data_IF_990969848167
#
_entry.id   IF_990969848167
#
_cell.length_a   1.000
_cell.length_b   1.000
_cell.length_c   1.000
_cell.angle_alpha   90.00
_cell.angle_beta   90.00
_cell.angle_gamma   90.00
#
_symmetry.space_group_name_H-M   'P 1'
#
loop_
_entity.id
_entity.type
_entity.pdbx_description
1 polymer ?
#
# COMPACT_ATOMS: atom_id res chain seq x y z
N UNK A 1 -4.46 6.84 -3.33
CA UNK A 1 -3.33 6.95 -2.63
C UNK A 1 -3.37 8.22 -1.92
N UNK A 2 -3.33 7.73 -0.24
CA UNK A 2 -3.24 8.69 0.30
C UNK A 2 -1.95 9.74 0.73
N UNK A 3 -2.63 10.84 1.94
CA UNK A 3 -1.72 11.73 1.88
C UNK A 3 0.22 11.11 2.33
N UNK A 4 -0.08 10.32 3.03
CA UNK A 4 1.51 9.52 3.03
C UNK A 4 2.10 8.96 2.06
N UNK A 5 1.47 8.67 0.60
CA UNK A 5 2.27 8.23 -0.05
C UNK A 5 3.02 9.35 -1.07
N UNK A 6 2.81 10.93 -0.54
CA UNK A 6 3.68 11.79 -0.85
C UNK A 6 4.89 12.61 0.17
N UNK A 7 4.93 11.73 1.33
CA UNK A 7 6.12 11.93 1.98
C UNK A 7 7.39 11.66 1.76
N UNK A 8 8.54 12.62 1.77
CA UNK A 8 9.75 12.85 0.75
C UNK A 8 10.49 10.94 1.06
N UNK A 9 10.49 10.59 2.43
CA UNK A 9 11.23 9.15 2.52
C UNK A 9 10.61 8.07 1.99
N UNK A 10 9.15 8.01 1.56
CA UNK A 10 8.43 7.06 1.23
C UNK A 10 8.56 7.15 -0.49
N UNK A 11 9.06 8.10 -0.45
CA UNK A 11 9.12 8.59 -2.08
C UNK A 11 10.03 8.01 -3.07
N UNK A 12 11.14 8.55 -1.60
CA UNK A 12 12.54 8.13 -2.08
C UNK A 12 12.98 6.34 -1.90
N UNK A 13 12.31 6.03 -0.99
CA UNK A 13 12.34 4.69 -1.40
C UNK A 13 11.24 3.88 -1.32
N UNK A 14 10.21 4.10 -2.47
CA UNK A 14 9.63 3.50 -2.77
C UNK A 14 10.21 3.16 -4.41
N UNK A 15 11.11 4.79 -4.62
CA UNK A 15 12.13 4.26 -6.21
C UNK A 15 13.10 3.26 -6.06
N UNK A 16 13.55 3.17 -4.69
CA UNK A 16 14.80 1.99 -4.40
C UNK A 16 13.79 0.69 -4.27
N UNK A 17 12.78 0.51 -3.97
CA UNK A 17 12.24 -0.73 -4.34
C UNK A 17 11.66 -1.07 -5.55
N UNK A 18 11.27 0.17 -6.19
CA UNK A 18 11.02 -0.18 -7.90
C UNK A 18 11.96 -0.31 -8.55
N UNK A 19 13.01 0.32 -8.68
CA UNK A 19 14.63 -0.75 -9.25
C UNK A 19 14.68 -1.63 -9.15
N UNK A 20 15.24 -2.13 -7.43
CA UNK A 20 15.44 -3.50 -7.25
C UNK A 20 14.81 -4.38 -7.63
N UNK A 21 13.26 -4.28 -7.49
CA UNK A 21 12.05 -5.43 -8.33
C UNK A 21 12.25 -5.35 -9.62
N UNK A 22 12.14 -4.05 -10.32
CA UNK A 22 12.56 -4.38 -11.91
C UNK A 22 13.73 -5.05 -11.94
N UNK A 23 14.73 -4.95 -11.69
CA UNK A 23 15.70 -5.74 -11.64
C UNK A 23 15.68 -6.98 -11.78
N UNK A 24 15.63 -7.45 -10.22
CA UNK A 24 14.68 -9.07 -10.47
C UNK A 24 14.17 -9.76 -11.66
N UNK A 25 12.59 -8.70 -11.54
CA UNK A 25 11.89 -9.17 -12.78
C UNK A 25 12.82 -9.32 -14.14
N UNK A 26 13.51 -8.34 -14.35
CA UNK A 26 14.41 -8.64 -15.60
C UNK A 26 15.70 -9.31 -15.72
N UNK A 27 16.09 -9.94 -14.09
CA UNK A 27 16.57 -11.51 -14.40
C UNK A 27 16.11 -12.64 -13.91
N UNK A 28 14.30 -12.41 -14.57
CA UNK A 28 13.76 -13.73 -14.29
C UNK A 28 13.14 -14.09 -12.82
N UNK A 29 14.00 -13.86 -12.13
CA UNK A 29 13.29 -13.46 -10.37
C UNK A 29 11.97 -13.37 -10.30
N UNK A 30 11.50 -14.19 -9.78
CA UNK A 30 9.63 -14.17 -9.30
C UNK A 30 10.00 -13.63 -7.82
N UNK A 31 9.45 -12.43 -7.59
CA UNK A 31 9.32 -11.03 -6.62
C UNK A 31 7.97 -11.49 -6.23
N UNK A 32 7.66 -11.67 -4.71
CA UNK A 32 6.89 -11.94 -4.19
C UNK A 32 5.80 -10.51 -3.15
N UNK A 33 4.71 -10.31 -4.05
CA UNK A 33 4.07 -9.69 -3.62
C UNK A 33 4.32 -9.87 -2.07
N UNK A 34 4.23 -8.55 -1.49
CA UNK A 34 3.90 -8.41 0.42
C UNK A 34 2.26 -9.09 0.70
N UNK A 35 1.48 -8.68 -0.17
CA UNK A 35 -0.21 -8.40 -0.03
C UNK A 35 -0.94 -9.60 0.18
N UNK A 36 -0.57 -10.36 -0.85
CA UNK A 36 -0.82 -12.15 -1.18
C UNK A 36 -0.31 -12.96 -0.91
N UNK A 37 1.06 -12.54 -1.04
CA UNK A 37 2.16 -13.85 -1.20
C UNK A 37 2.18 -14.20 -2.79
N UNK A 38 1.30 -14.08 -3.54
CA UNK A 38 1.36 -14.02 -5.09
C UNK A 38 3.03 -13.71 -5.67
N UNK A 39 3.43 -14.79 -6.95
CA UNK A 39 4.75 -14.03 -7.43
C UNK A 39 4.31 -12.67 -8.69
N UNK A 40 5.17 -11.31 -8.58
CA UNK A 40 5.03 -10.44 -9.62
C UNK A 40 5.58 -11.39 -10.62
N UNK A 41 5.10 -11.14 -12.04
CA UNK A 41 5.63 -11.35 -13.03
C UNK A 41 6.15 -9.89 -13.71
N UNK A 42 7.06 -10.35 -14.98
CA UNK A 42 7.67 -9.04 -15.12
C UNK A 42 6.82 -8.27 -16.22
N UNK A 43 5.86 -9.15 -16.75
CA UNK A 43 4.61 -8.47 -17.51
C UNK A 43 3.29 -7.49 -16.33
N UNK A 44 3.34 -8.25 -15.34
CA UNK A 44 2.60 -7.40 -13.96
C UNK A 44 2.88 -6.43 -13.98
N UNK A 45 2.01 -5.16 -14.00
CA UNK A 45 2.24 -3.74 -13.37
C UNK A 45 1.95 -4.27 -11.56
N UNK A 46 2.77 -3.75 -10.73
CA UNK A 46 2.97 -3.55 -9.59
C UNK A 46 2.99 -2.08 -8.85
N UNK A 47 2.21 -2.12 -7.53
CA UNK A 47 2.64 -0.66 -7.15
C UNK A 47 3.45 -0.80 -5.75
N UNK A 48 4.13 0.36 -4.57
CA UNK A 48 4.84 0.30 -3.71
C UNK A 48 3.76 -0.26 -2.59
N UNK A 49 3.64 -0.76 -1.93
CA UNK A 49 2.21 -1.20 -0.69
C UNK A 49 3.43 -0.57 0.67
N UNK A 50 2.78 -0.69 1.97
CA UNK A 50 3.38 -0.49 3.04
C UNK A 50 3.06 -2.20 3.78
N UNK A 51 3.79 -3.18 4.36
CA UNK A 51 3.30 -4.08 4.74
C UNK A 51 2.45 -4.07 6.28
N UNK A 52 2.95 -2.68 7.30
CA UNK A 52 2.17 -2.17 8.27
C UNK A 52 1.54 -0.56 7.70
N UNK A 53 0.10 -0.66 7.69
CA UNK A 53 -0.60 0.88 6.81
C UNK A 53 0.56 1.83 7.81
N UNK A 54 0.36 2.66 7.10
CA UNK A 54 1.49 4.08 7.69
C UNK A 54 0.34 4.40 8.37
N UNK A 55 -1.35 4.37 8.34
CA UNK A 55 -2.51 4.83 9.31
C UNK A 55 -2.40 3.95 11.05
N UNK A 56 -1.75 2.72 10.71
CA UNK A 56 -1.97 2.09 11.86
C UNK A 56 -0.74 2.12 12.82
N UNK A 57 0.44 2.79 12.49
CA UNK A 57 1.71 3.20 13.13
C UNK A 57 2.52 2.51 12.32
N UNK A 58 3.03 2.37 10.67
CA UNK A 58 3.78 1.83 9.86
C UNK A 58 4.57 2.53 9.58
N UNK A 59 5.70 2.64 9.51
CA UNK A 59 6.87 3.42 9.29
C UNK A 59 7.01 3.72 8.07
N UNK A 60 7.64 4.43 6.88
CA UNK A 60 8.18 4.54 5.87
C UNK A 60 9.47 3.96 5.47
N UNK A 61 10.15 3.13 6.31
CA UNK A 61 11.47 2.70 6.29
C UNK A 61 10.97 1.41 5.04
N UNK A 62 12.61 1.16 4.82
CA UNK A 62 12.22 0.60 3.55
C UNK A 62 12.18 -1.12 3.89
N UNK A 63 11.97 -1.66 4.99
CA UNK A 63 11.54 -2.90 5.63
C UNK A 63 10.01 -2.69 5.72
N UNK A 64 9.47 -1.79 6.17
CA UNK A 64 8.05 -1.90 6.19
C UNK A 64 7.76 -1.45 4.58
N UNK A 65 8.26 -1.41 3.41
CA UNK A 65 7.92 -1.33 1.79
C UNK A 65 8.28 -2.28 1.22
N UNK A 66 7.37 -2.83 0.13
CA UNK A 66 7.35 -3.88 -0.94
C UNK A 66 6.77 -3.67 -1.88
N UNK A 67 7.00 -4.64 -2.56
CA UNK A 67 6.23 -4.41 -3.97
C UNK A 67 4.85 -5.44 -3.60
N UNK A 68 3.84 -4.69 -4.58
CA UNK A 68 2.55 -5.24 -4.30
C UNK A 68 1.63 -5.11 -5.40
N UNK A 69 0.89 -6.28 -5.88
CA UNK A 69 -0.05 -6.06 -6.79
C UNK A 69 -1.40 -4.79 -6.96
N UNK A 70 -1.31 -4.39 -7.69
CA UNK A 70 -2.10 -3.04 -8.18
C UNK A 70 -3.62 -3.02 -7.40
N UNK A 71 -3.74 -4.25 -7.89
CA UNK A 71 -5.94 -4.68 -7.15
C UNK A 71 -5.78 -4.90 -5.93
N UNK A 72 -5.23 -5.59 -5.14
CA UNK A 72 -4.59 -6.02 -3.46
C UNK A 72 -4.09 -4.00 -2.80
N UNK A 73 -3.72 -3.63 -3.41
CA UNK A 73 -2.94 -2.29 -2.66
C UNK A 73 -4.12 -1.70 -3.21
N UNK A 74 -4.61 -1.48 -4.11
CA UNK A 74 -6.10 -0.21 -3.63
C UNK A 74 -7.30 -0.63 -3.06
N UNK A 75 -7.45 -1.83 -3.26
CA UNK A 75 -8.42 -2.47 -2.46
C UNK A 75 -7.98 -2.19 -0.73
N UNK A 76 -7.20 -2.36 -0.14
CA UNK A 76 -6.62 -2.44 0.93
C UNK A 76 -6.60 -1.24 1.43
N UNK A 77 -6.61 -0.09 0.42
CA UNK A 77 -6.82 1.44 0.49
C UNK A 77 -7.74 1.72 0.72
N UNK A 78 -8.57 1.04 -0.52
CA UNK A 78 -10.03 1.27 -0.27
C UNK A 78 -11.41 0.78 1.03
N UNK A 79 -10.63 -0.11 1.39
CA UNK A 79 -11.34 -0.59 2.66
C UNK A 79 -11.12 0.07 4.11
N UNK A 80 -9.57 0.68 4.03
CA UNK A 80 -9.06 1.73 5.00
C UNK A 80 -9.91 3.18 5.22
N UNK A 81 -9.92 3.54 3.33
CA UNK A 81 -10.76 4.45 3.14
C UNK A 81 -12.43 4.72 3.75
N UNK A 82 -12.76 3.77 3.33
CA UNK A 82 -14.52 3.39 3.51
C UNK A 82 -14.62 3.36 5.14
N UNK A 83 -12.97 2.82 5.87
CA UNK A 83 -13.85 2.70 7.30
C UNK A 83 -13.90 4.16 8.04
N UNK A 84 -12.54 5.12 7.39
CA UNK A 84 -12.56 6.12 7.77
C UNK A 84 -13.84 7.13 7.44
N UNK A 85 -14.47 6.60 6.52
CA UNK A 85 -15.76 7.61 5.78
C UNK A 85 -17.00 6.74 6.53
N UNK A 86 -17.19 5.88 6.66
CA UNK A 86 -17.87 5.37 7.57
C UNK A 86 -18.11 5.71 9.47
N UNK A 87 -16.80 5.52 9.96
CA UNK A 87 -16.65 6.44 10.99
C UNK A 87 -17.03 7.70 11.13
N UNK A 88 -17.05 8.40 10.49
CA UNK A 88 -16.81 10.10 10.53
C UNK A 88 -18.57 10.35 9.94
N UNK A 89 -19.45 9.27 9.20
CA UNK A 89 -20.93 9.31 8.69
C UNK A 89 -21.48 8.64 10.16
N UNK A 90 -21.20 8.03 10.86
CA UNK A 90 -21.93 7.56 12.46
C UNK A 90 -21.37 8.26 13.81
N UNK A 91 -20.73 9.38 13.05
CA UNK A 91 -20.21 10.81 14.43
C UNK A 91 -21.27 11.77 13.29
N UNK A 92 -21.53 11.85 12.32
CA UNK A 92 -22.31 13.02 11.98
C UNK A 92 -23.64 12.70 11.91
N UNK A 93 -23.95 10.88 11.94
CA UNK A 93 -25.13 11.00 11.97
C UNK A 93 -25.79 10.75 13.52
N UNK A 94 -25.63 11.86 14.65
CA UNK A 94 -25.85 11.96 15.85
C UNK A 94 -27.55 12.17 15.25
N UNK A 95 -27.92 10.71 15.19
CA UNK A 95 -29.58 11.12 15.22
C UNK A 95 -29.53 11.41 16.95
N UNK A 96 -30.64 12.15 17.37
CA UNK A 96 -30.72 12.08 18.89
C UNK A 96 -31.23 11.41 19.07
N UNK A 97 -30.92 10.81 20.43
CA UNK A 97 -31.09 9.58 21.63
C UNK A 97 -32.22 10.40 22.17
N UNK A 98 -33.51 10.88 21.69
CA UNK A 98 -35.03 10.61 22.29
C UNK A 98 -35.99 9.75 21.62
#
# INVERSE_FOLDING_TARGET
MTSHHKHPTYVRNARIIRTATNQRLKSGIAVQCIGCGGPITPEQRFDVGHRIDASRGGSHDLDNLGPQHRRENRSAGGRIGALHTNAQSRRARGLPTW
#
